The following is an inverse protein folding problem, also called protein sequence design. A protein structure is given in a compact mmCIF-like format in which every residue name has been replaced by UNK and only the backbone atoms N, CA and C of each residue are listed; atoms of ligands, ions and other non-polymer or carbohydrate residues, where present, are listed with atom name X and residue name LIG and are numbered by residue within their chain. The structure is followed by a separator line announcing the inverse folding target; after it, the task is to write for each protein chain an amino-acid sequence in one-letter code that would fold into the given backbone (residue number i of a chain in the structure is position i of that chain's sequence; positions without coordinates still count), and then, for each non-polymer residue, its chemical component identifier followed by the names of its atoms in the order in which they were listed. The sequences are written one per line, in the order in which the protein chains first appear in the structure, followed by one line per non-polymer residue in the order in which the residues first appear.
data_IF_302021933744
#
_entry.id   IF_302021933744
#
_cell.length_a   1.000
_cell.length_b   1.000
_cell.length_c   1.000
_cell.angle_alpha   90.00
_cell.angle_beta   90.00
_cell.angle_gamma   90.00
#
_symmetry.space_group_name_H-M   'P 1'
#
loop_
_entity.id
_entity.type
_entity.pdbx_description
1 polymer ?
#
# COMPACT_ATOMS: atom_id res chain seq x y z
N UNK A 1 -20.70 25.39 19.23
CA UNK A 1 -19.92 26.44 19.55
C UNK A 1 -18.78 26.68 19.50
N UNK A 2 -18.40 25.52 20.25
CA UNK A 2 -16.46 25.20 20.78
C UNK A 2 -15.68 24.41 19.54
N UNK A 3 -16.31 24.07 18.73
CA UNK A 3 -15.65 23.18 17.43
C UNK A 3 -15.82 24.30 16.23
N UNK A 4 -16.62 25.06 16.36
CA UNK A 4 -16.34 26.35 15.46
C UNK A 4 -15.45 27.28 15.64
N UNK A 5 -15.18 27.65 16.60
CA UNK A 5 -14.48 28.38 17.38
C UNK A 5 -12.74 27.46 17.14
N UNK A 6 -12.69 26.73 17.13
CA UNK A 6 -11.18 26.02 17.38
C UNK A 6 -10.99 25.76 15.28
N UNK A 7 -12.14 25.67 15.01
CA UNK A 7 -11.65 25.67 13.35
C UNK A 7 -11.72 27.26 12.70
N UNK A 8 -11.91 28.45 13.16
CA UNK A 8 -11.75 29.43 12.99
C UNK A 8 -10.60 29.60 13.25
N UNK A 9 -9.99 29.80 14.41
CA UNK A 9 -8.83 29.81 14.90
C UNK A 9 -7.26 29.02 14.01
N UNK A 10 -7.57 28.28 13.63
CA UNK A 10 -6.82 26.64 12.84
C UNK A 10 -7.10 27.68 11.66
N UNK A 11 -8.28 28.17 10.71
CA UNK A 11 -8.17 28.63 9.90
C UNK A 11 -7.33 30.06 9.88
N UNK A 12 -7.52 30.68 10.96
CA UNK A 12 -6.98 32.06 10.87
C UNK A 12 -5.75 32.19 11.31
N UNK A 13 -4.95 30.86 11.57
CA UNK A 13 -3.48 30.88 11.39
C UNK A 13 -3.01 29.82 10.29
N UNK A 14 -3.63 29.30 9.36
CA UNK A 14 -3.42 28.91 8.38
C UNK A 14 -3.23 29.82 7.63
N UNK A 15 -4.69 30.66 7.34
CA UNK A 15 -4.62 31.96 6.47
C UNK A 15 -3.08 32.95 6.09
N UNK A 16 -2.51 32.64 7.15
CA UNK A 16 -0.45 33.16 6.72
C UNK A 16 0.25 32.86 6.44
N UNK A 17 -0.06 31.55 5.84
CA UNK A 17 0.75 30.42 4.75
C UNK A 17 0.27 30.73 3.51
N UNK A 18 0.58 30.49 2.25
CA UNK A 18 0.46 30.24 1.36
C UNK A 18 -0.34 29.16 0.98
N UNK A 19 -1.68 29.74 -0.01
CA UNK A 19 -2.94 29.03 0.38
C UNK A 19 -2.06 27.29 -0.22
N UNK A 20 -1.77 27.32 -1.05
CA UNK A 20 -1.29 26.06 -1.72
C UNK A 20 -0.29 25.01 -0.80
N UNK A 21 0.21 25.61 -0.34
CA UNK A 21 1.09 24.91 0.96
C UNK A 21 -0.32 24.36 1.83
N UNK A 22 -1.24 25.02 2.36
CA UNK A 22 -1.96 24.65 2.91
C UNK A 22 -3.01 23.34 2.61
N UNK A 23 -3.40 23.66 1.31
CA UNK A 23 -3.78 22.11 0.99
C UNK A 23 -2.50 21.16 0.41
N UNK A 24 -1.61 21.30 0.11
CA UNK A 24 -0.51 20.22 0.28
C UNK A 24 -0.57 19.83 1.25
N UNK A 25 -0.34 20.14 2.33
CA UNK A 25 -0.27 19.57 4.08
C UNK A 25 -1.95 18.98 4.04
N UNK A 26 -3.03 19.00 4.08
CA UNK A 26 -4.17 18.71 4.10
C UNK A 26 -4.08 17.37 3.66
N UNK A 27 -3.80 17.51 1.93
CA UNK A 27 -3.52 16.16 1.88
C UNK A 27 -3.11 15.28 2.36
N UNK A 28 -1.52 15.76 2.11
CA UNK A 28 -0.43 14.54 2.75
C UNK A 28 -1.03 13.97 4.68
N UNK A 29 -1.49 15.04 5.15
CA UNK A 29 -1.98 14.63 6.38
C UNK A 29 -3.32 13.29 6.35
N UNK A 30 -4.11 14.10 5.18
CA UNK A 30 -5.21 13.01 4.79
C UNK A 30 -5.02 11.72 4.45
N UNK A 31 -3.75 11.55 3.35
CA UNK A 31 -3.32 10.60 2.88
C UNK A 31 -2.35 9.52 4.30
N UNK A 32 -1.88 9.85 5.50
CA UNK A 32 -1.56 9.35 5.90
C UNK A 32 -2.03 8.89 6.44
N UNK A 33 -3.44 9.51 7.32
CA UNK A 33 -4.45 8.47 7.86
C UNK A 33 -5.28 7.54 7.21
N UNK A 34 -5.39 7.82 5.84
CA UNK A 34 -5.29 6.72 5.06
C UNK A 34 -4.43 5.53 5.00
N UNK A 35 -2.83 5.80 4.89
CA UNK A 35 -2.43 4.59 5.11
C UNK A 35 -2.69 4.16 6.72
N UNK A 36 -2.77 4.74 7.43
CA UNK A 36 -2.81 4.60 8.89
C UNK A 36 -4.19 3.34 9.02
N UNK A 37 -5.18 3.86 8.38
CA UNK A 37 -6.70 3.53 8.41
C UNK A 37 -6.11 2.06 8.28
N UNK A 38 -5.66 1.81 6.94
CA UNK A 38 -5.43 0.60 6.23
C UNK A 38 -4.41 -0.69 7.14
N UNK A 39 -3.12 0.07 7.69
CA UNK A 39 -2.62 -0.69 8.56
C UNK A 39 -3.41 -1.28 9.95
N UNK A 40 -3.70 -0.60 9.90
CA UNK A 40 -4.75 -1.15 11.65
C UNK A 40 -5.04 -2.43 11.76
N UNK A 41 -5.64 -2.71 10.55
CA UNK A 41 -6.21 -4.10 10.27
C UNK A 41 -5.09 -5.81 10.37
N UNK A 42 -3.54 -5.79 9.91
CA UNK A 42 -3.01 -6.51 9.60
C UNK A 42 -2.28 -7.15 10.56
N UNK A 43 -1.60 -6.16 11.91
CA UNK A 43 -1.27 -7.29 12.94
C UNK A 43 -2.52 -7.59 13.50
N UNK A 44 -4.41 -7.78 13.41
CA UNK A 44 -5.05 -8.20 13.76
C UNK A 44 -5.76 -9.04 13.43
N UNK A 45 -6.11 -8.97 12.23
CA UNK A 45 -7.41 -9.34 12.05
C UNK A 45 -6.40 -11.31 11.28
N UNK A 46 -5.41 -11.59 11.28
CA UNK A 46 -5.11 -12.72 10.91
C UNK A 46 -5.52 -13.79 12.23
N UNK A 47 -4.79 -13.33 13.43
CA UNK A 47 -5.07 -13.81 14.93
C UNK A 47 -6.75 -14.01 14.84
N UNK A 48 -7.39 -12.52 15.10
CA UNK A 48 -9.11 -12.80 14.85
C UNK A 48 -9.68 -13.75 14.32
N UNK A 49 -9.28 -14.53 13.29
CA UNK A 49 -9.35 -15.36 12.69
C UNK A 49 -10.01 -16.95 13.49
N UNK A 50 -9.23 -16.79 13.75
CA UNK A 50 -8.91 -17.96 15.44
C UNK A 50 -9.79 -17.98 16.18
N UNK A 51 -9.83 -16.72 16.77
CA UNK A 51 -10.90 -16.41 17.91
C UNK A 51 -12.52 -16.23 17.49
N UNK A 52 -12.47 -15.61 16.41
CA UNK A 52 -13.69 -15.39 15.40
C UNK A 52 -14.62 -16.97 14.88
N UNK A 53 -13.76 -17.82 14.77
CA UNK A 53 -14.20 -18.85 13.91
C UNK A 53 -14.03 -18.78 12.45
N UNK A 54 -13.54 -17.83 12.24
CA UNK A 54 -13.40 -17.33 10.48
C UNK A 54 -12.07 -18.36 9.96
N UNK A 55 -12.27 -18.91 8.66
CA UNK A 55 -11.54 -20.23 8.55
C UNK A 55 -10.46 -19.22 7.68
N UNK A 56 -9.15 -19.14 7.75
CA UNK A 56 -7.74 -19.14 7.12
C UNK A 56 -8.07 -18.36 5.99
N UNK A 57 -8.48 -19.10 5.28
CA UNK A 57 -9.22 -18.37 3.61
C UNK A 57 -10.55 -17.37 3.71
N UNK A 58 -10.83 -17.64 4.39
CA UNK A 58 -11.83 -16.33 4.23
C UNK A 58 -11.36 -15.49 5.09
N UNK A 59 -10.32 -14.94 6.24
CA UNK A 59 -9.57 -13.95 6.54
C UNK A 59 -8.57 -13.38 5.09
N UNK A 60 -8.30 -14.54 4.18
CA UNK A 60 -7.57 -13.78 3.44
C UNK A 60 -7.98 -13.61 2.04
N UNK A 61 -9.51 -13.32 1.99
CA UNK A 61 -9.91 -13.11 1.22
C UNK A 61 -11.13 -11.37 1.92
N UNK A 62 -11.21 -11.54 3.11
CA UNK A 62 -11.33 -10.02 3.47
C UNK A 62 -10.34 -8.97 3.78
N UNK A 63 -8.54 -9.44 3.67
CA UNK A 63 -7.67 -8.96 3.74
C UNK A 63 -7.73 -8.15 2.59
N UNK A 64 -7.84 -9.21 1.32
CA UNK A 64 -7.90 -8.88 0.15
C UNK A 64 -8.82 -8.06 -0.50
N UNK A 65 -10.34 -8.13 0.05
CA UNK A 65 -11.05 -7.39 -0.63
C UNK A 65 -11.55 -5.45 -0.88
N UNK A 66 -10.09 -5.15 -0.13
CA UNK A 66 -9.95 -3.58 -0.41
C UNK A 66 -9.41 -3.43 -1.27
N UNK A 67 -8.35 -4.38 -2.12
CA UNK A 67 -7.76 -4.44 -3.41
C UNK A 67 -8.54 -4.54 -4.65
N UNK A 68 -9.58 -5.80 -4.56
CA UNK A 68 -10.09 -5.72 -5.81
C UNK A 68 -11.13 -4.69 -5.30
N UNK A 69 -12.21 -4.49 -4.74
CA UNK A 69 -12.95 -3.19 -4.67
C UNK A 69 -12.34 -1.63 -5.30
N UNK A 70 -11.11 -1.62 -4.37
CA UNK A 70 -10.87 -0.50 -5.27
C UNK A 70 -10.48 -1.10 -6.69
N UNK A 71 -9.70 -1.87 -7.46
CA UNK A 71 -9.04 -2.09 -8.11
C UNK A 71 -10.45 -2.02 -9.76
N UNK A 72 -12.10 -2.58 -8.88
CA UNK A 72 -13.01 -2.14 -9.72
C UNK A 72 -13.33 -0.66 -9.02
N UNK A 73 -13.29 -0.10 -8.47
CA UNK A 73 -13.79 1.55 -8.14
C UNK A 73 -12.70 2.39 -8.52
N UNK A 74 -11.93 2.03 -9.12
CA UNK A 74 -10.94 3.12 -9.58
C UNK A 74 -10.93 3.95 -10.96
N UNK A 75 -11.74 3.19 -12.18
CA UNK A 75 -12.29 3.66 -13.67
C UNK A 75 -13.35 4.96 -12.99
N UNK A 76 -14.60 4.26 -12.35
CA UNK A 76 -15.55 5.02 -11.78
C UNK A 76 -15.52 6.32 -10.84
N UNK A 77 -14.54 6.32 -10.15
CA UNK A 77 -13.74 7.09 -9.11
C UNK A 77 -13.40 8.13 -9.82
N UNK A 78 -12.71 8.16 -11.67
CA UNK A 78 -12.11 8.82 -12.08
C UNK A 78 -12.52 9.65 -12.81
N UNK A 79 -13.40 8.78 -13.79
CA UNK A 79 -15.20 10.05 -14.27
C UNK A 79 -15.71 10.50 -13.19
N UNK A 80 -16.39 10.07 -12.01
CA UNK A 80 -16.17 10.73 -11.08
C UNK A 80 -15.95 12.38 -10.93
N UNK A 81 -14.38 12.06 -10.53
CA UNK A 81 -13.64 13.37 -10.87
C UNK A 81 -14.08 14.37 -11.65
N UNK A 82 -13.52 14.22 -13.10
CA UNK A 82 -13.64 14.76 -13.99
C UNK A 82 -15.33 15.05 -14.49
N UNK A 83 -16.30 14.81 -13.66
CA UNK A 83 -17.18 15.21 -13.72
C UNK A 83 -18.16 16.12 -12.84
N UNK A 84 -17.46 16.24 -11.26
CA UNK A 84 -17.83 16.89 -9.84
C UNK A 84 -16.72 17.39 -9.76
N UNK A 85 -15.55 17.32 -9.85
CA UNK A 85 -14.47 17.89 -9.21
C UNK A 85 -13.82 17.24 -8.61
N UNK A 86 -12.79 17.97 -8.07
CA UNK A 86 -11.73 17.13 -6.98
C UNK A 86 -12.09 16.51 -5.38
N UNK A 87 -12.48 17.77 -4.92
CA UNK A 87 -13.25 18.41 -3.45
C UNK A 87 -14.02 17.29 -2.92
N UNK A 88 -15.44 17.44 -3.59
CA UNK A 88 -16.15 16.44 -3.45
C UNK A 88 -15.93 14.97 -3.26
N UNK A 89 -15.42 14.46 -4.30
CA UNK A 89 -15.13 12.91 -4.40
C UNK A 89 -13.87 12.36 -3.00
N UNK A 90 -13.27 13.10 -3.11
CA UNK A 90 -11.89 13.73 -1.93
C UNK A 90 -12.57 13.14 -0.76
N UNK A 91 -13.32 14.26 -0.11
CA UNK A 91 -13.98 14.24 1.04
C UNK A 91 -14.90 13.24 1.43
N UNK A 92 -16.04 12.91 0.40
CA UNK A 92 -16.66 11.54 0.44
C UNK A 92 -15.57 10.43 0.28
N UNK A 93 -14.45 10.04 -0.56
CA UNK A 93 -13.80 8.92 -0.26
C UNK A 93 -13.42 9.04 1.17
N UNK A 94 -12.98 10.19 2.06
CA UNK A 94 -12.42 10.56 3.06
C UNK A 94 -13.34 9.52 4.35
N UNK A 95 -14.83 10.40 3.99
CA UNK A 95 -15.64 9.68 5.14
C UNK A 95 -16.34 8.32 4.79
N UNK A 96 -16.05 8.07 3.23
CA UNK A 96 -16.82 6.42 3.39
C UNK A 96 -15.33 5.66 3.99
N UNK A 97 -13.64 5.96 4.42
CA UNK A 97 -13.35 5.18 4.62
C UNK A 97 -13.39 5.37 6.47
N UNK A 98 -13.59 6.53 6.68
CA UNK A 98 -14.33 6.35 8.38
C UNK A 98 -15.42 5.48 8.74
N UNK A 99 -16.18 5.53 8.19
CA UNK A 99 -17.35 4.66 8.07
C UNK A 99 -16.98 2.80 7.66
N UNK A 100 -16.47 2.75 6.78
CA UNK A 100 -15.48 1.70 6.72
C UNK A 100 -14.84 0.99 8.13
N UNK A 101 -13.72 2.01 8.74
CA UNK A 101 -13.17 1.73 9.53
C UNK A 101 -14.29 1.21 11.09
N UNK A 102 -14.93 2.15 10.89
CA UNK A 102 -16.36 1.65 12.48
C UNK A 102 -17.07 0.74 11.83
N UNK A 103 -16.97 -0.06 10.66
CA UNK A 103 -17.59 -1.21 10.65
C UNK A 103 -16.66 -2.28 11.22
N UNK A 104 -15.00 -2.46 11.22
CA UNK A 104 -14.28 -3.22 11.88
C UNK A 104 -14.93 -3.08 13.79
N UNK A 105 -15.31 -1.55 14.31
CA UNK A 105 -15.85 -2.26 15.75
C UNK A 105 -16.96 -2.59 15.62
N UNK A 106 -18.09 -2.45 14.59
CA UNK A 106 -19.13 -3.46 14.23
C UNK A 106 -19.33 -4.70 14.40
N UNK A 107 -18.10 -4.97 13.45
CA UNK A 107 -17.79 -6.26 13.03
C UNK A 107 -17.11 -7.05 14.61
N UNK A 108 -16.61 -6.50 15.24
CA UNK A 108 -16.43 -7.24 17.01
C UNK A 108 -17.44 -6.96 17.76
N UNK A 109 -18.71 -6.47 18.24
CA UNK A 109 -19.75 -6.45 18.86
C UNK A 109 -21.19 -6.96 18.39
N UNK A 110 -21.37 -7.58 16.62
CA UNK A 110 -22.22 -7.50 16.18
C UNK A 110 -22.22 -9.01 15.98
N UNK A 111 -23.44 -9.79 15.82
CA UNK A 111 -23.15 -11.04 15.00
C UNK A 111 -22.85 -11.07 13.47
N UNK A 112 -22.25 -12.34 13.20
CA UNK A 112 -22.02 -12.74 11.95
C UNK A 112 -20.33 -11.60 11.55
N UNK A 113 -19.52 -11.90 12.53
CA UNK A 113 -18.33 -10.83 12.03
C UNK A 113 -17.64 -10.52 10.49
N UNK A 114 -17.86 -11.96 9.97
CA UNK A 114 -17.34 -12.37 8.88
C UNK A 114 -17.85 -10.82 7.97
N UNK A 115 -19.10 -10.85 7.88
CA UNK A 115 -20.11 -10.00 6.79
C UNK A 115 -19.53 -8.75 7.67
N UNK A 116 -19.55 -8.17 8.60
CA UNK A 116 -19.25 -6.73 8.53
C UNK A 116 -17.72 -6.26 8.35
N UNK A 117 -16.90 -7.26 8.28
CA UNK A 117 -15.34 -7.54 7.99
C UNK A 117 -15.12 -7.07 6.59
N UNK A 118 -15.32 -7.83 6.15
CA UNK A 118 -15.94 -8.22 4.44
C UNK A 118 -16.79 -6.62 3.79
N UNK A 119 -17.89 -6.88 4.30
CA UNK A 119 -18.42 -5.28 3.78
C UNK A 119 -17.34 -3.99 4.35
N UNK A 120 -16.90 -3.78 4.86
CA UNK A 120 -15.87 -3.02 5.76
C UNK A 120 -14.75 -2.60 4.81
N UNK A 121 -14.26 -3.93 4.78
CA UNK A 121 -13.01 -4.17 3.64
C UNK A 121 -13.22 -3.53 2.07
N UNK A 122 -14.37 -4.18 1.74
CA UNK A 122 -15.19 -3.64 0.17
C UNK A 122 -15.17 -1.97 0.25
N UNK A 123 -15.80 -1.68 1.52
CA UNK A 123 -16.42 -0.20 1.19
C UNK A 123 -14.90 0.77 1.49
N UNK A 124 -14.15 0.53 2.33
CA UNK A 124 -12.27 0.89 2.00
C UNK A 124 -11.72 0.96 1.12
N UNK A 125 -12.03 -0.03 0.25
CA UNK A 125 -11.44 0.18 -1.07
C UNK A 125 -11.71 1.07 -2.13
N UNK A 126 -13.88 1.03 -2.49
CA UNK A 126 -13.90 2.24 -3.07
C UNK A 126 -13.58 4.21 -2.35
N UNK A 127 -13.48 3.72 -0.93
CA UNK A 127 -13.24 4.90 -0.41
C UNK A 127 -11.76 5.34 -0.95
N UNK A 128 -10.41 4.52 -0.78
CA UNK A 128 -9.68 4.48 -1.21
C UNK A 128 -9.35 4.78 -3.12
N UNK A 129 -10.52 4.16 -3.67
CA UNK A 129 -10.10 4.61 -4.44
C UNK A 129 -10.57 5.84 -5.03
N UNK A 130 -11.66 6.57 -4.77
CA UNK A 130 -12.24 8.18 -5.07
C UNK A 130 -10.73 8.99 -4.12
N UNK A 131 -10.18 8.54 -2.75
CA UNK A 131 -8.77 9.55 -2.46
C UNK A 131 -7.82 10.03 -3.11
N UNK A 132 -7.12 8.66 -4.06
CA UNK A 132 -6.54 8.32 -4.67
C UNK A 132 -6.39 8.52 -5.67
N UNK A 133 -7.66 8.68 -6.67
CA UNK A 133 -8.22 9.60 -7.78
C UNK A 133 -7.93 11.05 -7.60
N UNK A 134 -8.24 11.57 -6.59
CA UNK A 134 -7.89 12.94 -6.26
C UNK A 134 -7.09 13.68 -5.94
N UNK A 135 -6.27 13.20 -4.71
CA UNK A 135 -5.04 13.20 -4.25
C UNK A 135 -4.45 13.79 -4.90
N UNK A 136 -3.69 12.96 -6.44
CA UNK A 136 -3.11 13.51 -7.47
C UNK A 136 -3.23 14.38 -8.39
N UNK A 137 -5.12 14.44 -8.30
CA UNK A 137 -5.10 15.62 -9.15
C UNK A 137 -4.96 16.84 -8.43
N UNK A 138 -5.19 16.77 -6.68
CA UNK A 138 -4.98 18.17 -6.42
C UNK A 138 -4.20 18.85 -6.37
N UNK A 139 -2.97 17.64 -6.12
CA UNK A 139 -1.57 17.64 -6.14
C UNK A 139 -0.74 18.48 -7.60
N UNK A 140 -1.20 18.00 -8.43
CA UNK A 140 -0.93 18.40 -9.99
C UNK A 140 -1.88 19.72 -10.43
N UNK A 141 -2.54 20.27 -9.89
CA UNK A 141 -3.50 21.27 -10.00
C UNK A 141 -2.53 22.58 -9.37
N UNK A 142 -2.33 22.29 -7.79
CA UNK A 142 -1.89 23.22 -7.15
C UNK A 142 -0.26 23.24 -7.27
N UNK A 143 0.37 22.20 -8.50
CA UNK A 143 1.99 22.80 -8.06
C UNK A 143 2.64 23.20 -9.67
N UNK A 144 3.34 24.11 -9.41
CA UNK A 144 3.77 24.76 -10.52
C UNK A 144 4.56 23.81 -10.82
N UNK A 145 5.19 23.70 -12.23
CA UNK A 145 6.04 22.70 -12.93
C UNK A 145 7.19 22.24 -12.52
N UNK A 146 8.04 23.53 -11.85
CA UNK A 146 9.28 22.62 -10.57
C UNK A 146 8.97 22.23 -9.43
N UNK A 147 7.81 22.24 -8.97
CA UNK A 147 7.59 21.50 -7.27
C UNK A 147 6.73 20.54 -7.79
N UNK A 148 5.70 19.85 -9.03
CA UNK A 148 4.75 18.55 -9.15
C UNK A 148 5.52 17.78 -8.85
N UNK A 149 6.56 16.81 -9.29
CA UNK A 149 7.43 16.04 -8.73
C UNK A 149 7.60 15.68 -7.07
N UNK A 150 8.14 17.06 -6.34
CA UNK A 150 8.00 16.90 -4.67
C UNK A 150 6.77 16.47 -4.43
N UNK A 151 6.09 17.33 -4.40
CA UNK A 151 4.58 17.27 -3.85
C UNK A 151 3.28 16.32 -4.38
N UNK A 152 3.90 15.37 -5.50
CA UNK A 152 3.50 14.29 -5.72
C UNK A 152 3.77 13.21 -4.67
N UNK A 153 5.41 13.03 -4.90
CA UNK A 153 6.16 12.26 -3.49
C UNK A 153 5.96 12.65 -2.11
N UNK A 154 5.71 13.67 -1.95
CA UNK A 154 5.04 14.35 -0.31
C UNK A 154 3.29 13.56 -0.14
N UNK A 155 3.00 13.46 -1.02
CA UNK A 155 1.55 12.86 -0.77
C UNK A 155 1.75 11.10 -0.89
N UNK A 156 2.46 11.13 -1.55
CA UNK A 156 2.85 9.41 -1.46
C UNK A 156 3.10 9.06 -0.33
N UNK A 157 4.38 9.84 0.60
CA UNK A 157 5.24 9.64 1.83
C UNK A 157 4.04 9.94 3.14
N UNK A 158 2.98 10.74 2.93
CA UNK A 158 1.88 10.35 4.03
C UNK A 158 1.70 8.94 4.01
N UNK A 159 0.75 8.15 2.99
CA UNK A 159 0.26 7.04 3.06
C UNK A 159 1.89 6.08 3.98
N UNK A 160 2.96 6.54 2.92
CA UNK A 160 4.42 5.53 3.32
C UNK A 160 4.50 5.54 4.58
N UNK A 161 4.02 6.51 5.37
CA UNK A 161 4.66 6.95 6.76
C UNK A 161 3.41 6.39 7.95
N UNK A 162 1.97 6.67 7.19
CA UNK A 162 0.89 6.43 7.95
C UNK A 162 0.43 4.90 7.90
N UNK A 163 1.18 4.27 6.85
CA UNK A 163 0.64 2.89 6.83
C UNK A 163 1.36 2.13 8.49
N UNK A 164 2.95 1.97 7.99
CA UNK A 164 3.40 1.88 9.35
C UNK A 164 3.01 2.15 10.97
N UNK A 165 2.22 3.42 10.65
CA UNK A 165 2.04 3.87 12.04
C UNK A 165 1.06 3.27 12.53
N UNK A 166 0.25 2.96 11.64
CA UNK A 166 -1.23 2.21 12.26
C UNK A 166 -0.80 0.70 12.05
N UNK A 167 -0.07 -0.12 11.58
CA UNK A 167 -0.05 -0.99 11.77
C UNK A 167 1.19 -1.35 13.43
N UNK A 168 2.14 -0.63 13.78
CA UNK A 168 2.40 -0.39 14.94
C UNK A 168 0.99 0.33 15.87
N UNK A 169 0.81 0.95 16.27
CA UNK A 169 -0.15 1.58 16.80
C UNK A 169 -1.64 0.67 16.93
N UNK A 170 -2.12 0.19 15.75
CA UNK A 170 -3.13 -0.75 15.62
C UNK A 170 -2.76 -2.43 16.77
N UNK A 171 -1.00 -2.70 16.09
CA UNK A 171 -0.86 -3.95 16.99
C UNK A 171 -0.59 -3.51 18.65
N UNK A 172 -0.13 -3.04 19.08
CA UNK A 172 0.28 -2.20 20.41
C UNK A 172 -1.11 -2.12 21.14
N UNK A 173 -1.75 -1.09 20.65
CA UNK A 173 -3.63 -0.51 21.10
C UNK A 173 -4.50 -2.00 21.52
N UNK A 174 -3.86 -2.43 20.01
CA UNK A 174 -4.76 -4.04 20.13
C UNK A 174 -4.47 -4.77 21.54
N UNK A 175 -3.40 -5.28 21.65
CA UNK A 175 -2.43 -5.87 22.68
C UNK A 175 -2.74 -5.54 24.02
N UNK A 176 -2.33 -4.06 24.30
CA UNK A 176 -2.95 -3.35 25.68
C UNK A 176 -4.33 -2.83 26.42
N UNK A 177 -4.91 -2.63 24.76
CA UNK A 177 -6.43 -1.70 25.24
C UNK A 177 -7.47 -2.69 24.87
N UNK A 178 -6.96 -3.63 24.07
CA UNK A 178 -8.11 -4.70 23.61
C UNK A 178 -8.70 -4.42 21.96
N UNK A 179 -8.69 -5.16 20.70
CA UNK A 179 -8.79 -5.00 19.61
C UNK A 179 -10.15 -3.90 19.13
N UNK A 180 -11.32 -3.96 19.71
CA UNK A 180 -12.46 -2.77 19.71
C UNK A 180 -11.64 -1.40 19.92
N UNK A 181 -10.60 -0.73 21.24
CA UNK A 181 -10.05 0.15 21.16
C UNK A 181 -9.51 0.58 19.90
N UNK A 182 -8.56 -0.52 19.61
CA UNK A 182 -7.65 -0.19 18.30
C UNK A 182 -8.49 0.47 17.16
N UNK A 183 -9.74 -0.20 16.98
CA UNK A 183 -10.55 0.07 15.86
C UNK A 183 -10.88 1.02 16.28
N UNK A 184 -11.45 1.68 17.04
CA UNK A 184 -12.26 3.22 17.79
C UNK A 184 -11.05 3.94 17.42
N UNK A 185 -10.04 3.69 17.95
CA UNK A 185 -8.89 4.69 17.13
C UNK A 185 -8.69 5.10 16.29
N UNK A 186 -8.37 4.07 15.39
CA UNK A 186 -8.77 3.94 13.81
C UNK A 186 -9.43 4.94 13.37
N UNK A 187 -10.85 4.71 13.73
CA UNK A 187 -11.93 5.40 12.97
C UNK A 187 -12.12 6.85 13.76
N UNK A 188 -11.74 7.37 15.07
CA UNK A 188 -11.49 8.60 15.05
C UNK A 188 -10.80 9.31 14.87
N UNK A 189 -9.30 8.53 13.88
CA UNK A 189 -8.70 9.33 13.29
C UNK A 189 -9.05 9.53 11.66
N UNK A 190 -9.46 8.38 11.35
CA UNK A 190 -10.34 8.33 10.20
C UNK A 190 -11.24 9.60 10.08
N UNK A 191 -12.59 9.61 10.82
CA UNK A 191 -13.32 11.03 10.79
C UNK A 191 -12.23 12.40 11.27
N UNK A 192 -11.58 12.79 11.82
CA UNK A 192 -10.64 13.48 11.70
C UNK A 192 -9.90 14.19 10.59
N UNK A 193 -9.79 13.32 9.90
CA UNK A 193 -9.04 13.04 8.76
C UNK A 193 -10.07 13.68 7.44
N UNK A 194 -11.25 13.57 7.52
CA UNK A 194 -12.54 13.23 6.90
C UNK A 194 -12.78 15.30 7.15
N UNK A 195 -12.13 15.02 8.33
CA UNK A 195 -12.79 16.76 8.67
C UNK A 195 -12.37 17.58 8.44
N UNK A 196 -10.77 17.31 8.34
CA UNK A 196 -9.48 18.57 8.06
C UNK A 196 -9.62 18.38 6.47
N UNK A 197 -10.02 17.56 5.74
CA UNK A 197 -10.27 17.39 4.42
C UNK A 197 -11.67 18.27 4.11
N UNK A 198 -12.24 17.99 4.65
CA UNK A 198 -13.87 18.83 4.20
C UNK A 198 -13.30 20.80 4.58
N UNK A 199 -12.56 20.88 5.67
CA UNK A 199 -12.05 21.90 6.38
C UNK A 199 -11.31 23.12 5.25
N UNK A 200 -10.42 21.88 4.44
CA UNK A 200 -9.17 22.55 3.82
C UNK A 200 -8.45 22.65 2.79
N UNK A 201 -9.50 21.56 2.37
CA UNK A 201 -8.91 21.09 0.83
C UNK A 201 -10.48 21.98 0.07
N UNK A 202 -9.44 22.87 -1.46
CA UNK A 202 -10.74 23.60 -1.99
C UNK A 202 -10.95 22.73 -3.02
N UNK A 203 -12.02 23.46 -4.02
CA UNK A 203 -12.27 22.77 -5.75
C UNK A 203 -11.27 22.95 -6.28
N UNK A 204 -10.02 22.53 -6.69
CA UNK A 204 -9.28 22.59 -7.54
C UNK A 204 -9.55 22.42 -9.45
N UNK A 205 -10.39 21.61 -9.42
CA UNK A 205 -10.80 21.32 -10.75
C UNK A 205 -10.96 22.49 -11.60
N UNK A 206 -10.45 22.69 -12.81
CA UNK A 206 -10.41 23.83 -14.00
C UNK A 206 -11.07 22.96 -14.86
N UNK A 207 -12.53 23.64 -15.30
CA UNK A 207 -13.68 23.15 -16.21
C UNK A 207 -12.36 23.58 -17.32
N UNK A 208 -11.92 22.48 -18.39
CA UNK A 208 -11.77 22.53 -19.88
C UNK A 208 -10.89 21.50 -20.23
N UNK A 209 -10.12 20.67 -19.73
CA UNK A 209 -9.73 18.97 -20.73
C UNK A 209 -10.24 18.15 -19.59
N UNK A 210 -10.95 17.32 -20.31
CA UNK A 210 -11.81 16.23 -20.19
C UNK A 210 -10.84 15.23 -20.72
N UNK A 211 -9.47 14.64 -19.97
CA UNK A 211 -8.96 13.87 -20.36
C UNK A 211 -9.38 12.72 -20.90
N UNK A 212 -8.45 12.33 -21.66
CA UNK A 212 -9.02 10.62 -22.63
C UNK A 212 -9.62 9.59 -21.19
N UNK A 213 -10.60 9.56 -20.64
CA UNK A 213 -11.13 8.36 -20.05
C UNK A 213 -10.41 7.36 -20.04
N UNK A 214 -9.58 6.67 -19.45
CA UNK A 214 -8.32 4.99 -19.29
C UNK A 214 -9.51 4.51 -18.55
N UNK A 215 -10.83 3.65 -19.72
CA UNK A 215 -10.81 2.43 -19.11
C UNK A 215 -10.67 1.59 -18.46
N UNK A 216 -11.07 0.73 -17.10
CA UNK A 216 -10.60 -0.24 -16.25
C UNK A 216 -9.79 -1.14 -17.34
N UNK A 217 -10.51 -1.33 -18.45
CA UNK A 217 -9.97 -2.72 -19.06
C UNK A 217 -9.19 -2.13 -20.08
N UNK A 218 -8.24 -1.02 -20.27
CA UNK A 218 -7.99 -0.62 -21.43
C UNK A 218 -6.12 -0.58 -20.71
N UNK A 219 -6.18 -1.77 -20.54
CA UNK A 219 -4.55 -2.68 -20.63
C UNK A 219 -3.40 -2.35 -21.30
N UNK A 220 -2.52 -1.86 -21.08
CA UNK A 220 -1.58 -1.89 -21.99
C UNK A 220 -1.05 -3.40 -21.89
N UNK A 221 -1.21 -4.45 -22.85
CA UNK A 221 -0.60 -5.83 -22.92
C UNK A 221 0.83 -5.59 -24.19
N UNK A 222 1.83 -4.78 -23.83
CA UNK A 222 2.87 -4.81 -24.44
C UNK A 222 4.01 -5.39 -23.71
N UNK A 223 4.91 -6.32 -24.25
CA UNK A 223 5.66 -6.93 -23.69
C UNK A 223 6.27 -6.43 -22.57
N UNK A 224 6.75 -4.97 -22.51
CA UNK A 224 7.50 -3.76 -21.59
C UNK A 224 6.16 -4.16 -20.12
N UNK A 225 5.11 -3.78 -20.47
CA UNK A 225 4.03 -3.67 -19.84
C UNK A 225 3.88 -4.92 -18.93
N UNK A 226 3.75 -5.73 -19.58
CA UNK A 226 3.54 -7.53 -18.98
C UNK A 226 4.38 -7.63 -18.09
N UNK A 227 5.98 -7.49 -18.77
CA UNK A 227 7.19 -7.93 -17.83
C UNK A 227 7.38 -7.03 -16.43
N UNK A 228 7.10 -5.98 -16.47
CA UNK A 228 7.33 -4.87 -15.15
C UNK A 228 5.52 -5.07 -14.23
N UNK A 229 4.86 -5.90 -14.73
CA UNK A 229 3.21 -6.15 -14.20
C UNK A 229 3.76 -7.32 -13.42
N UNK A 230 4.15 -8.75 -13.93
CA UNK A 230 4.30 -9.76 -13.67
C UNK A 230 5.41 -9.44 -12.18
N UNK A 231 6.50 -8.64 -12.48
CA UNK A 231 7.63 -8.84 -11.50
C UNK A 231 6.95 -7.95 -10.32
N UNK A 232 6.10 -6.80 -10.68
CA UNK A 232 5.45 -6.72 -9.54
C UNK A 232 4.60 -6.79 -8.75
N UNK A 233 3.81 -7.91 -9.80
CA UNK A 233 2.96 -8.85 -9.08
C UNK A 233 3.63 -9.94 -7.81
N UNK A 234 4.45 -10.46 -8.22
CA UNK A 234 5.43 -11.55 -7.56
C UNK A 234 5.84 -10.47 -6.09
N UNK A 235 6.27 -9.36 -6.33
CA UNK A 235 6.85 -7.94 -5.05
C UNK A 235 5.73 -8.50 -4.64
N UNK A 236 4.67 -7.65 -4.62
CA UNK A 236 3.50 -7.18 -3.90
C UNK A 236 2.84 -8.79 -3.18
N UNK A 237 2.92 -9.67 -4.18
CA UNK A 237 2.60 -10.97 -3.60
C UNK A 237 2.97 -11.60 -2.36
N UNK A 238 4.53 -11.33 -2.13
CA UNK A 238 5.29 -11.92 -1.35
C UNK A 238 5.28 -11.00 -0.31
N UNK A 239 5.00 -9.69 -0.88
CA UNK A 239 5.43 -8.58 0.69
C UNK A 239 4.55 -8.11 1.65
N UNK A 240 3.20 -7.74 0.60
CA UNK A 240 1.95 -7.55 1.13
C UNK A 240 0.65 -7.86 1.37
N UNK A 241 1.41 -9.56 0.26
CA UNK A 241 0.19 -10.23 0.19
C UNK A 241 0.50 -11.20 1.58
N UNK A 242 1.87 -12.53 1.46
CA UNK A 242 1.82 -13.07 2.32
C UNK A 242 2.59 -13.17 3.35
N UNK A 243 3.66 -11.65 3.89
CA UNK A 243 4.59 -11.32 4.79
C UNK A 243 3.36 -11.11 5.71
N UNK A 244 2.63 -9.70 5.73
CA UNK A 244 2.03 -9.06 6.74
C UNK A 244 0.87 -9.91 6.82
N UNK A 245 0.30 -10.77 5.71
CA UNK A 245 -1.13 -11.74 6.94
C UNK A 245 -0.69 -12.50 7.63
N UNK A 246 0.50 -13.43 7.28
CA UNK A 246 1.18 -14.64 8.09
C UNK A 246 1.93 -14.53 9.08
N UNK A 247 2.96 -12.96 9.42
CA UNK A 247 3.55 -12.58 10.17
C UNK A 247 3.66 -12.85 11.61
N UNK A 248 1.82 -12.32 11.74
CA UNK A 248 1.21 -12.30 13.84
C UNK A 248 1.07 -13.92 13.83
N UNK A 249 0.79 -15.01 13.18
CA UNK A 249 1.12 -15.96 13.20
C UNK A 249 1.91 -16.82 13.30
N UNK A 250 3.39 -15.91 12.55
CA UNK A 250 4.15 -16.59 12.64
C UNK A 250 4.56 -16.68 14.13
N UNK A 251 4.80 -15.66 14.27
CA UNK A 251 5.08 -14.87 15.80
C UNK A 251 4.61 -15.54 17.08
N UNK A 252 3.27 -15.87 17.13
CA UNK A 252 2.12 -16.73 17.82
C UNK A 252 2.79 -18.03 17.57
N UNK A 253 3.16 -18.56 17.19
CA UNK A 253 3.57 -20.00 17.06
C UNK A 253 5.05 -20.26 17.49
N UNK A 254 6.15 -18.88 17.16
CA UNK A 254 7.40 -19.61 17.64
C UNK A 254 7.93 -18.71 18.84
N UNK A 255 6.58 -18.22 19.14
CA UNK A 255 6.76 -17.16 20.44
C UNK A 255 7.82 -16.42 20.47
N UNK A 256 7.90 -15.53 19.74
CA UNK A 256 8.76 -14.75 19.16
C UNK A 256 8.32 -13.45 19.87
N UNK A 257 8.53 -12.59 21.18
CA UNK A 257 7.95 -11.50 21.61
C UNK A 257 9.04 -10.04 21.12
N UNK A 258 9.18 -9.32 21.45
CA UNK A 258 9.61 -8.09 21.51
C UNK A 258 9.27 -6.88 22.63
N UNK A 259 9.98 -6.49 23.55
CA UNK A 259 9.99 -5.38 24.92
C UNK A 259 9.06 -5.61 25.07
N UNK A 260 8.28 -7.17 25.81
CA UNK A 260 7.07 -7.74 26.30
C UNK A 260 5.98 -7.97 26.21
N UNK A 261 5.95 -7.03 24.51
CA UNK A 261 4.65 -7.51 23.71
C UNK A 261 4.24 -8.77 23.42
N UNK A 262 3.19 -9.40 22.81
CA UNK A 262 2.84 -10.46 22.40
C UNK A 262 2.60 -10.85 20.67
N UNK A 263 2.14 -11.53 20.03
CA UNK A 263 2.39 -11.41 18.79
C UNK A 263 1.64 -10.23 17.92
N UNK A 264 0.43 -10.04 18.72
CA UNK A 264 0.27 -8.59 17.67
C UNK A 264 1.08 -7.27 17.90
N UNK A 265 1.26 -6.83 19.04
CA UNK A 265 2.36 -5.58 19.24
C UNK A 265 4.06 -5.93 18.81
N UNK A 266 4.36 -7.15 18.91
CA UNK A 266 5.35 -7.59 18.10
C UNK A 266 5.04 -7.90 16.13
N UNK A 267 4.24 -7.74 15.73
CA UNK A 267 4.44 -7.98 14.52
C UNK A 267 4.30 -6.51 13.96
N UNK A 268 3.57 -5.71 15.10
CA UNK A 268 2.97 -4.04 14.15
C UNK A 268 4.74 -3.61 14.13
N UNK A 269 5.60 -4.12 15.07
CA UNK A 269 7.07 -3.65 14.89
C UNK A 269 8.30 -3.98 13.88
N UNK A 270 7.71 -5.40 13.45
CA UNK A 270 8.80 -6.24 12.58
C UNK A 270 7.94 -5.85 11.29
N UNK A 271 6.63 -5.12 10.91
CA UNK A 271 6.06 -4.55 9.52
C UNK A 271 6.56 -3.32 9.95
N UNK A 272 6.89 -2.66 10.69
CA UNK A 272 7.33 -1.17 10.84
C UNK A 272 8.81 -1.56 10.43
N UNK A 273 9.95 -2.43 10.87
CA UNK A 273 11.32 -2.40 10.56
C UNK A 273 11.21 -2.76 8.73
N UNK A 274 10.22 -3.66 8.36
CA UNK A 274 10.22 -3.85 6.88
C UNK A 274 9.90 -2.72 6.05
N UNK A 275 8.88 -1.71 6.57
CA UNK A 275 8.43 -0.37 5.95
C UNK A 275 9.48 0.24 6.00
N UNK A 276 9.91 0.71 7.16
CA UNK A 276 11.30 1.81 7.12
C UNK A 276 12.47 1.44 6.35
N UNK A 277 12.33 -0.02 6.08
CA UNK A 277 14.04 -0.98 5.04
C UNK A 277 13.32 -0.33 3.68
N UNK A 278 12.01 -0.84 3.23
CA UNK A 278 11.12 -0.31 2.56
C UNK A 278 11.91 0.97 1.74
N UNK A 279 11.15 2.02 2.93
CA UNK A 279 11.21 3.49 2.34
C UNK A 279 12.74 3.72 1.95
N UNK A 280 13.85 3.44 2.95
CA UNK A 280 15.34 3.96 2.89
C UNK A 280 15.88 3.38 1.95
N UNK A 281 15.51 2.03 1.12
CA UNK A 281 16.09 1.24 0.25
C UNK A 281 15.14 1.42 -1.06
N UNK A 282 13.78 2.28 -1.14
CA UNK A 282 13.33 3.22 -2.44
C UNK A 282 14.46 3.92 -2.97
N UNK A 283 14.94 5.36 -2.24
CA UNK A 283 15.83 6.22 -2.49
C UNK A 283 17.14 5.55 -2.84
N UNK A 284 17.86 4.52 -2.55
CA UNK A 284 18.74 4.00 -2.75
C UNK A 284 18.82 2.86 -4.05
N UNK A 285 18.06 2.35 -4.19
CA UNK A 285 17.80 1.47 -5.58
C UNK A 285 17.23 2.47 -6.19
N UNK A 286 16.81 3.70 -6.25
CA UNK A 286 16.68 4.43 -7.34
C UNK A 286 18.24 5.28 -7.63
N UNK A 287 18.99 5.42 -6.96
CA UNK A 287 20.26 6.26 -6.72
C UNK A 287 21.04 5.16 -7.19
N UNK A 288 20.99 3.94 -6.89
CA UNK A 288 22.16 2.88 -7.76
C UNK A 288 21.50 2.59 -9.29
N UNK A 289 20.57 2.55 -9.34
CA UNK A 289 19.88 2.10 -10.60
C UNK A 289 20.37 3.55 -11.82
N UNK A 290 20.44 4.17 -11.34
CA UNK A 290 20.53 5.88 -12.12
C UNK A 290 22.47 5.73 -12.49
N UNK A 291 22.99 5.38 -11.58
CA UNK A 291 24.58 5.13 -11.55
C UNK A 291 25.17 4.09 -12.00
N UNK A 292 24.22 2.97 -11.98
CA UNK A 292 24.55 1.74 -13.24
C UNK A 292 24.37 2.07 -14.57
N UNK A 293 23.64 3.04 -14.72
CA UNK A 293 22.92 3.46 -16.26
C UNK A 293 22.54 1.81 -16.69
N UNK A 294 22.16 1.19 -15.94
CA UNK A 294 20.91 -0.16 -16.15
C UNK A 294 20.07 -0.67 -14.93
N UNK A 295 18.94 -0.89 -15.74
CA UNK A 295 18.11 -1.04 -14.69
C UNK A 295 18.27 -2.30 -13.91
N UNK A 296 17.91 -3.37 -15.28
CA UNK A 296 17.85 -4.45 -14.51
C UNK A 296 19.22 -5.30 -13.54
N UNK A 297 19.94 -5.05 -13.32
CA UNK A 297 21.15 -5.67 -12.39
C UNK A 297 20.64 -5.29 -10.82
N UNK A 298 20.23 -3.81 -10.67
CA UNK A 298 20.06 -3.27 -9.82
C UNK A 298 18.51 -4.05 -9.40
N UNK A 299 17.62 -4.00 -10.06
CA UNK A 299 16.74 -5.16 -9.70
C UNK A 299 16.69 -6.79 -9.44
N UNK A 300 17.82 -7.04 -9.94
CA UNK A 300 17.93 -8.60 -10.17
C UNK A 300 18.72 -8.43 -8.52
N UNK A 301 19.58 -7.30 -7.79
CA UNK A 301 19.73 -7.68 -6.70
C UNK A 301 18.66 -7.64 -5.64
N UNK A 302 17.90 -6.77 -5.68
CA UNK A 302 16.99 -6.67 -4.91
C UNK A 302 15.72 -7.57 -5.10
N UNK A 303 15.42 -8.27 -5.83
CA UNK A 303 14.68 -9.24 -6.08
C UNK A 303 15.31 -10.50 -5.24
N UNK A 304 16.85 -10.77 -5.21
CA UNK A 304 17.83 -11.69 -4.65
C UNK A 304 17.73 -11.35 -3.36
N UNK A 305 17.69 -10.10 -2.69
CA UNK A 305 17.21 -9.62 -1.43
C UNK A 305 15.85 -10.35 -0.83
N UNK A 306 15.19 -9.78 -1.71
CA UNK A 306 13.48 -10.29 -1.48
C UNK A 306 13.66 -11.88 -1.09
N UNK A 307 14.16 -12.67 -1.69
CA UNK A 307 14.34 -14.24 -1.70
C UNK A 307 15.22 -14.69 -0.59
N UNK A 308 16.59 -14.08 -0.79
CA UNK A 308 17.11 -14.15 0.58
C UNK A 308 16.22 -13.96 1.91
N UNK A 309 15.44 -12.79 1.82
CA UNK A 309 15.17 -12.42 3.42
C UNK A 309 13.92 -13.46 3.47
N UNK A 310 13.12 -14.40 2.43
CA UNK A 310 11.92 -15.42 2.57
C UNK A 310 13.11 -16.09 3.29
N UNK A 311 13.77 -16.68 2.70
CA UNK A 311 14.73 -17.76 3.07
C UNK A 311 15.11 -17.44 4.54
N UNK A 312 15.83 -16.78 5.29
CA UNK A 312 15.57 -16.57 6.53
C UNK A 312 14.38 -16.18 7.07
N UNK A 313 13.63 -15.59 6.58
CA UNK A 313 12.12 -15.91 7.60
C UNK A 313 11.72 -17.47 7.56
N UNK A 314 11.87 -18.34 6.84
CA UNK A 314 11.84 -19.96 6.62
C UNK A 314 12.74 -20.58 8.05
N UNK A 315 13.96 -20.19 7.92
CA UNK A 315 14.81 -20.66 9.14
C UNK A 315 14.81 -19.40 10.79
N UNK A 316 14.01 -18.58 10.89
CA UNK A 316 14.40 -17.57 11.23
C UNK A 316 13.78 -18.30 13.01
N UNK A 317 14.38 -18.30 14.19
CA UNK A 317 14.01 -18.74 15.49
C UNK A 317 14.42 -18.18 16.68
N UNK A 318 15.39 -16.24 15.67
CA UNK A 318 15.36 -15.53 16.98
C UNK A 318 14.61 -14.07 16.52
N UNK A 319 14.58 -13.02 17.27
CA UNK A 319 14.17 -11.74 17.13
C UNK A 319 15.27 -10.87 16.22
N UNK A 320 16.53 -11.40 16.88
CA UNK A 320 17.76 -10.89 16.05
C UNK A 320 17.76 -10.98 14.20
N UNK A 321 17.02 -12.57 13.82
CA UNK A 321 17.00 -13.15 12.66
C UNK A 321 15.83 -13.01 11.59
N UNK A 322 14.80 -12.57 12.49
CA UNK A 322 12.94 -11.88 12.21
C UNK A 322 13.50 -10.73 11.43
N UNK A 323 14.14 -9.47 12.42
CA UNK A 323 14.13 -8.85 12.23
C UNK A 323 15.36 -8.58 10.72
N UNK A 324 16.31 -9.35 10.61
CA UNK A 324 17.38 -9.02 9.15
C UNK A 324 16.39 -9.34 8.26
N UNK A 325 15.73 -10.78 8.38
CA UNK A 325 14.64 -10.86 7.11
C UNK A 325 13.68 -10.07 7.01
N UNK A 326 13.04 -9.50 7.48
CA UNK A 326 11.75 -8.37 7.67
C UNK A 326 13.13 -7.10 7.21
N UNK A 327 13.92 -6.90 7.28
CA UNK A 327 14.77 -5.84 6.86
C UNK A 327 15.01 -6.17 4.95
N UNK A 328 15.47 -6.93 5.05
CA UNK A 328 16.25 -7.66 3.42
C UNK A 328 14.87 -7.89 2.43
N UNK A 329 13.25 -8.22 3.20
CA UNK A 329 12.31 -8.67 2.49
C UNK A 329 12.25 -6.91 2.08
N UNK A 330 12.00 -5.94 2.65
CA UNK A 330 11.81 -4.31 2.89
C UNK A 330 12.66 -3.66 1.32
N UNK A 331 14.03 -4.29 2.03
CA UNK A 331 15.09 -3.52 1.23
C UNK A 331 14.40 -4.04 -0.13
N UNK A 332 14.40 -5.29 -0.50
CA UNK A 332 13.52 -6.31 -1.64
C UNK A 332 12.94 -5.32 -2.51
N UNK A 333 11.72 -5.43 -1.85
CA UNK A 333 10.52 -4.21 -2.50
C UNK A 333 10.59 -2.82 -2.43
N UNK A 334 11.32 -2.12 -1.62
CA UNK A 334 11.59 -0.61 -1.68
C UNK A 334 13.04 -0.54 -2.64
N UNK A 335 13.77 -1.18 -2.80
CA UNK A 335 14.90 -1.12 -3.78
C UNK A 335 14.09 -1.54 -5.67
N UNK A 336 12.85 -2.43 -5.81
CA UNK A 336 12.73 -2.38 -7.05
C UNK A 336 11.89 -1.77 -7.06
N UNK A 337 10.71 -0.52 -6.82
CA UNK A 337 10.42 0.07 -7.03
C UNK A 337 10.37 1.38 -7.46
N UNK A 338 11.26 1.85 -7.72
CA UNK A 338 11.93 3.09 -8.22
C UNK A 338 12.40 2.33 -9.82
N UNK A 339 13.73 1.64 -9.84
CA UNK A 339 14.04 0.98 -10.87
C UNK A 339 12.92 0.22 -11.69
N UNK A 340 12.13 -0.22 -11.35
CA UNK A 340 10.74 -1.08 -12.11
C UNK A 340 10.02 0.36 -12.95
N UNK A 341 9.92 1.15 -12.24
CA UNK A 341 9.13 2.05 -12.88
C UNK A 341 9.92 2.82 -13.90
N UNK A 342 10.68 3.46 -13.59
CA UNK A 342 12.46 3.93 -14.23
C UNK A 342 12.35 3.08 -15.82
N UNK A 343 12.59 1.04 -15.62
CA UNK A 343 12.63 0.49 -16.94
C UNK A 343 11.30 0.55 -17.37
N UNK A 344 9.85 1.32 -17.18
CA UNK A 344 8.62 0.95 -17.98
C UNK A 344 8.90 2.46 -18.75
N UNK A 345 9.36 3.21 -18.01
CA UNK A 345 9.33 4.69 -19.17
C UNK A 345 10.29 4.41 -19.63
N UNK A 346 11.58 3.62 -19.58
CA UNK A 346 12.81 3.38 -20.39
C UNK A 346 12.02 2.52 -21.64
N UNK A 347 10.75 1.74 -21.91
CA UNK A 347 10.84 0.73 -22.83
C UNK A 347 9.36 1.06 -23.40
N UNK A 348 8.63 2.01 -23.02
CA UNK A 348 6.93 2.23 -23.35
C UNK A 348 7.37 3.69 -23.81
N UNK A 349 6.75 4.22 -25.09
CA UNK A 349 6.40 5.40 -25.57
C UNK A 349 5.32 5.68 -24.73
N UNK A 350 5.81 7.34 -24.26
CA UNK A 350 5.41 8.41 -23.83
C UNK A 350 4.30 8.57 -23.67
N UNK A 351 3.59 8.49 -24.77
CA UNK A 351 1.76 8.13 -25.34
C UNK A 351 1.20 7.08 -24.55
N UNK A 352 1.59 5.82 -24.23
CA UNK A 352 1.38 4.54 -23.95
C UNK A 352 1.90 4.53 -22.54
N UNK A 353 2.47 5.95 -21.84
CA UNK A 353 3.21 5.15 -20.53
C UNK A 353 2.07 5.29 -19.11
N UNK A 354 0.53 5.95 -19.50
CA UNK A 354 -0.26 6.24 -18.22
C UNK A 354 -1.28 4.76 -18.51
N UNK A 355 -1.29 4.18 -19.47
CA UNK A 355 -2.05 2.71 -19.77
C UNK A 355 -0.47 1.67 -19.00
N UNK A 356 0.23 1.90 -19.42
CA UNK A 356 1.71 0.98 -19.00
C UNK A 356 1.85 1.07 -17.15
N UNK A 357 2.22 2.06 -16.90
CA UNK A 357 1.38 2.57 -15.10
C UNK A 357 0.59 2.10 -14.72
N UNK A 358 -0.53 1.56 -15.12
CA UNK A 358 -2.21 1.38 -15.11
C UNK A 358 -1.88 0.08 -14.98
N UNK A 359 -1.41 -1.04 -16.47
CA UNK A 359 -1.18 -2.23 -16.05
C UNK A 359 -0.25 -2.60 -14.65
N UNK A 360 0.52 -1.91 -14.61
CA UNK A 360 1.85 -2.26 -13.61
C UNK A 360 0.95 -2.45 -12.30
N UNK A 361 0.08 -1.27 -11.90
CA UNK A 361 -0.88 -1.22 -10.81
C UNK A 361 -2.11 -2.66 -10.28
N UNK A 362 -2.50 -2.40 -11.51
CA UNK A 362 -3.60 -3.65 -11.29
C UNK A 362 -2.30 -5.10 -11.39
N UNK A 363 -1.54 -5.02 -11.89
CA UNK A 363 -0.51 -6.51 -11.62
C UNK A 363 -0.71 -6.59 -9.92
N UNK A 364 -0.05 -5.12 -9.54
CA UNK A 364 0.40 -4.71 -8.44
C UNK A 364 -0.76 -5.50 -7.09
N UNK A 365 -1.52 -4.55 -7.28
CA UNK A 365 -3.14 -4.91 -6.69
C UNK A 365 -3.56 -6.46 -6.55
N UNK A 366 -3.39 -6.87 -7.82
CA UNK A 366 -3.55 -8.56 -7.79
C UNK A 366 -2.97 -9.08 -7.18
N UNK A 367 -1.82 -8.99 -7.17
CA UNK A 367 -0.18 -9.79 -6.46
C UNK A 367 -0.91 -9.41 -4.96
N UNK A 368 -1.03 -8.59 -4.50
CA UNK A 368 -1.05 -8.19 -2.92
C UNK A 368 -2.65 -8.71 -2.52
N UNK A 369 -3.36 -8.67 -3.21
CA UNK A 369 -4.66 -9.18 -3.20
C UNK A 369 -4.77 -10.57 -3.19
N UNK A 370 -3.56 -11.83 -3.81
CA UNK A 370 -4.32 -12.66 -3.93
C UNK A 370 -2.96 -13.29 -2.98
N UNK A 371 -2.06 -12.66 -2.23
CA UNK A 371 -1.56 -13.20 -1.40
C UNK A 371 -1.66 -13.53 -0.15
N UNK A 372 -2.22 -12.81 0.39
CA UNK A 372 -3.51 -13.69 1.66
C UNK A 372 -4.50 -15.10 1.72
N UNK A 373 -4.93 -14.58 0.77
CA UNK A 373 -5.98 -15.83 0.33
C UNK A 373 -5.48 -17.30 -0.16
N UNK A 374 -3.71 -16.69 -0.69
CA UNK A 374 -3.19 -18.19 -1.17
C UNK A 374 -2.23 -18.77 0.69
N UNK A 375 -1.68 -17.31 0.97
CA UNK A 375 -0.72 -17.52 1.87
C UNK A 375 -1.39 -18.32 3.16
N UNK A 376 -2.65 -17.49 3.49
CA UNK A 376 -2.96 -18.05 5.10
C UNK A 376 -3.08 -19.52 4.80
N UNK A 377 -4.33 -20.27 3.75
CA UNK A 377 -4.66 -21.23 4.09
C UNK A 377 -3.48 -22.32 3.77
N UNK A 378 -2.65 -21.97 3.14
CA UNK A 378 -1.62 -23.02 2.89
C UNK A 378 -0.46 -23.20 4.07
N UNK A 379 -0.57 -21.97 4.74
CA UNK A 379 0.21 -21.79 6.04
C UNK A 379 -0.36 -23.03 7.14
N UNK A 380 -2.01 -22.76 7.19
CA UNK A 380 -2.65 -23.64 8.18
C UNK A 380 -2.65 -25.22 7.51
N UNK A 381 -2.16 -25.71 6.38
CA UNK A 381 -2.29 -26.74 5.62
C UNK A 381 -0.93 -27.36 5.87
N UNK A 382 -0.12 -26.94 5.40
CA UNK A 382 1.62 -27.06 5.12
C UNK A 382 2.50 -26.73 6.42
N UNK A 383 2.36 -25.42 6.95
CA UNK A 383 3.15 -24.82 8.24
C UNK A 383 3.94 -23.94 6.61
N UNK A 384 4.52 -22.79 8.16
CA UNK A 384 5.15 -21.57 7.81
C UNK A 384 6.45 -22.22 6.40
N UNK A 385 7.14 -23.04 7.12
CA UNK A 385 8.12 -23.24 6.13
C UNK A 385 8.64 -23.57 5.00
N UNK A 386 7.55 -24.38 4.32
CA UNK A 386 7.65 -24.65 2.73
C UNK A 386 6.63 -23.05 2.24
N UNK A 387 5.84 -22.58 3.05
CA UNK A 387 5.25 -21.41 2.46
C UNK A 387 6.24 -20.45 2.32
N UNK A 388 7.18 -20.04 3.15
CA UNK A 388 8.19 -18.83 2.91
C UNK A 388 9.19 -19.39 2.13
N UNK A 389 9.55 -20.78 1.76
CA UNK A 389 10.11 -21.28 0.33
C UNK A 389 9.74 -20.73 -0.70
N UNK A 390 8.33 -21.44 -1.34
CA UNK A 390 7.96 -20.89 -2.23
C UNK A 390 7.77 -19.55 -2.22
N UNK A 391 7.38 -18.41 -1.27
CA UNK A 391 7.74 -16.79 -1.43
C UNK A 391 8.46 -16.55 -1.49
N UNK A 392 10.01 -17.27 -1.26
CA UNK A 392 11.58 -17.14 -1.61
C UNK A 392 11.79 -17.04 -3.08
N UNK A 393 11.11 -18.58 -3.67
CA UNK A 393 11.22 -18.68 -5.17
C UNK A 393 10.77 -17.77 -6.14
N UNK A 394 9.40 -16.93 -5.77
CA UNK A 394 8.30 -16.34 -6.98
C UNK A 394 10.00 -14.63 -6.83
N UNK A 395 10.17 -14.24 -6.02
CA UNK A 395 11.03 -13.35 -6.70
C UNK A 395 12.27 -13.81 -7.61
N UNK A 396 12.98 -14.87 -7.14
CA UNK A 396 13.78 -15.72 -8.53
C UNK A 396 13.05 -15.60 -10.13
N UNK A 397 12.01 -16.53 -9.61
CA UNK A 397 11.17 -16.41 -11.43
C UNK A 397 10.88 -15.59 -11.77
N UNK A 398 10.65 -14.22 -10.84
CA UNK A 398 10.44 -12.99 -11.17
C UNK A 398 11.66 -12.61 -12.25
N UNK A 399 12.80 -12.63 -11.50
CA UNK A 399 13.82 -11.93 -11.87
C UNK A 399 14.29 -12.69 -13.32
N UNK A 400 14.13 -13.78 -13.69
CA UNK A 400 13.80 -14.59 -15.09
C UNK A 400 12.81 -14.11 -16.18
N UNK A 401 11.64 -13.24 -15.66
CA UNK A 401 10.69 -13.24 -16.40
C UNK A 401 11.44 -11.97 -16.85
N UNK A 402 11.94 -11.22 -15.81
CA UNK A 402 12.87 -9.42 -15.66
C UNK A 402 13.87 -9.66 -16.82
N UNK A 403 14.45 -10.96 -16.68
CA UNK A 403 15.78 -10.88 -18.07
C UNK A 403 15.33 -11.37 -19.43
N UNK A 404 14.78 -12.52 -19.25
CA UNK A 404 14.05 -12.35 -20.54
C UNK A 404 12.95 -12.06 -21.14
N UNK A 405 12.47 -10.92 -20.37
CA UNK A 405 11.26 -9.78 -20.94
C UNK A 405 12.02 -8.97 -21.55
N UNK A 406 12.83 -8.56 -21.10
CA UNK A 406 13.83 -7.49 -21.25
C UNK A 406 14.67 -7.68 -22.62
N UNK A 407 15.44 -8.88 -22.34
CA UNK A 407 16.31 -9.09 -23.55
C UNK A 407 15.38 -9.70 -24.97
N UNK A 408 14.51 -9.94 -24.87
CA UNK A 408 13.01 -10.09 -26.20
C UNK A 408 12.88 -8.86 -26.40
N UNK A 409 13.06 -7.41 -25.96
CA UNK A 409 12.47 -6.32 -26.62
C UNK A 409 14.03 -5.52 -26.73
N UNK A 410 14.76 -5.63 -26.03
CA UNK A 410 16.26 -4.77 -26.65
C UNK A 410 17.17 -5.76 -27.11
N UNK A 411 17.10 -7.35 -27.39
CA UNK A 411 18.43 -7.84 -27.38
C UNK A 411 19.28 -8.11 -26.56
N UNK A 412 19.26 -7.11 -25.88
CA UNK A 412 20.80 -7.26 -24.32
C UNK A 412 19.92 -7.64 -22.85
N UNK A 413 20.88 -8.18 -22.27
CA UNK A 413 20.06 -8.37 -21.00
C UNK A 413 20.06 -7.41 -19.90
N UNK A 414 20.98 -6.52 -20.22
CA UNK A 414 20.88 -5.21 -19.15
C UNK A 414 21.76 -4.35 -20.35
N UNK A 415 20.64 -3.52 -21.07
CA UNK A 415 20.22 -2.65 -21.91
C UNK A 415 20.79 -1.08 -21.11
N UNK A 416 21.61 -0.34 -21.92
CA UNK A 416 21.88 1.01 -20.85
C UNK A 416 20.34 1.85 -21.67
N UNK A 417 20.58 2.59 -20.72
CA UNK A 417 19.92 3.73 -20.17
C UNK A 417 20.07 5.00 -21.51
N UNK A 418 18.56 4.92 -22.69
CA UNK A 418 18.78 5.98 -23.64
C UNK A 418 19.31 5.54 -24.80
N UNK A 419 19.71 3.69 -24.99
CA UNK A 419 20.19 3.13 -26.29
C UNK A 419 18.62 2.54 -26.89
#
# INVERSE_FOLDING_TARGET
VAVSAVVDRVAGRLGALDGDYVVIGAVIVSTFFIGFGGGVIFPILPNLGAVLGISPFLVGVILSANRFSRLVANAPAGVLVDRIGTRTPFVVGMFVQGVSTFGYVVAMLAPFPEGWFMAARVLWGVGSALVFATAYTIAADVSDGGSRGANMGLIRGGVLFGFPTGVVIGGVVSEVSGTVTAFVVATVFAFFASGVAYATVPETHVEGEAGTSVKPWDVNTSRPALTVGLVNFAVLFVYIGALFATLVLFLDQKDLGVFGLGPQGSSGMFMAVTVVAAGLFMFLGGYASDRLQSRVPTLLLFLGATSLGFVLFAMADSVASLAAACALVGAGQGGTSGPLMALLADLVPAEEMGRAVGTNNVFGDIGGGFGPIVALPLVDAVGFWPVYLACAALPLGAAVVLVVGVRRETGSIAPSVGS
#
